data_IF_904116833964
#
_entry.id   IF_904116833964
#
_cell.length_a   1.000
_cell.length_b   1.000
_cell.length_c   1.000
_cell.angle_alpha   90.00
_cell.angle_beta   90.00
_cell.angle_gamma   90.00
#
_symmetry.space_group_name_H-M   'P 1'
#
loop_
_entity.id
_entity.type
_entity.pdbx_description
1 polymer ?
#
# COMPACT_ATOMS: atom_id res chain seq x y z
N UNK A 1 8.48 -24.71 4.40
CA UNK A 1 8.90 -23.52 4.39
C UNK A 1 8.59 -22.89 2.83
N UNK A 2 7.46 -22.61 2.44
CA UNK A 2 7.17 -21.93 1.45
C UNK A 2 8.38 -20.03 0.98
N UNK A 3 9.05 -20.94 0.47
CA UNK A 3 10.23 -19.26 0.17
C UNK A 3 9.50 -18.33 -1.03
N UNK A 4 8.12 -18.17 0.03
CA UNK A 4 7.63 -17.44 -1.21
C UNK A 4 8.02 -16.05 -0.62
N UNK A 5 8.23 -14.80 -1.57
CA UNK A 5 8.77 -13.82 -1.54
C UNK A 5 7.56 -12.83 -1.59
N UNK A 6 7.78 -12.28 -0.15
CA UNK A 6 6.05 -11.37 -0.16
C UNK A 6 6.15 -9.91 -0.70
N UNK A 7 6.69 -10.06 -2.05
CA UNK A 7 7.21 -8.95 -3.00
C UNK A 7 6.21 -9.20 -3.81
N UNK A 8 5.65 -7.92 -4.34
CA UNK A 8 4.54 -8.24 -5.48
C UNK A 8 4.93 -8.01 -6.85
N UNK A 9 4.55 -9.19 -8.42
CA UNK A 9 4.27 -8.49 -9.52
C UNK A 9 3.25 -8.78 -10.02
N UNK A 10 2.88 -8.08 -11.42
CA UNK A 10 1.59 -7.96 -12.03
C UNK A 10 1.47 -8.62 -13.01
N UNK A 11 0.32 -9.76 -13.88
CA UNK A 11 0.26 -9.85 -14.43
C UNK A 11 -0.67 -9.15 -15.57
N UNK A 12 0.75 -8.97 -16.67
CA UNK A 12 0.09 -7.58 -17.53
C UNK A 12 -0.04 -8.76 -18.96
N UNK A 13 -0.47 -8.34 -19.98
CA UNK A 13 -0.60 -8.72 -21.49
C UNK A 13 0.72 -8.24 -21.60
N UNK A 14 0.99 -9.09 -22.51
CA UNK A 14 2.73 -9.21 -23.71
C UNK A 14 2.48 -7.71 -24.39
N UNK A 15 3.66 -7.23 -25.23
CA UNK A 15 3.34 -5.98 -25.99
C UNK A 15 2.64 -7.24 -27.42
N UNK A 16 2.57 -7.80 -27.94
CA UNK A 16 1.88 -8.19 -29.21
C UNK A 16 0.17 -8.72 -28.56
N UNK A 17 -0.39 -8.59 -27.11
CA UNK A 17 -1.43 -8.63 -26.92
C UNK A 17 -2.13 -9.96 -26.90
N UNK A 18 -0.93 -11.01 -27.12
CA UNK A 18 -1.45 -12.83 -26.83
C UNK A 18 -1.39 -13.18 -26.16
N UNK A 19 -0.48 -12.47 -24.84
CA UNK A 19 -0.15 -13.37 -23.73
C UNK A 19 -0.47 -12.81 -22.64
N UNK A 20 -1.06 -13.21 -21.42
CA UNK A 20 -0.72 -12.94 -19.91
C UNK A 20 0.88 -13.35 -19.57
N UNK A 21 1.63 -12.14 -18.87
CA UNK A 21 2.76 -12.68 -18.51
C UNK A 21 3.09 -11.45 -16.94
N UNK A 22 4.37 -12.42 -16.30
CA UNK A 22 4.66 -11.99 -15.36
C UNK A 22 5.90 -10.65 -15.33
N UNK A 23 5.54 -9.29 -14.85
CA UNK A 23 5.90 -7.99 -15.38
C UNK A 23 7.51 -8.29 -14.76
N UNK A 24 7.47 -8.89 -14.26
CA UNK A 24 8.86 -9.00 -13.58
C UNK A 24 9.59 -10.09 -14.12
N UNK A 25 9.30 -11.02 -14.83
CA UNK A 25 10.67 -12.39 -14.97
C UNK A 25 10.00 -12.84 -16.68
N UNK A 26 8.73 -12.09 -16.85
CA UNK A 26 8.34 -12.95 -18.54
C UNK A 26 7.64 -13.98 -18.44
N UNK A 27 7.29 -14.91 -17.32
CA UNK A 27 6.90 -16.19 -17.06
C UNK A 27 5.17 -15.84 -17.88
N UNK A 28 5.20 -16.57 -18.55
CA UNK A 28 3.89 -16.88 -19.07
C UNK A 28 2.76 -17.41 -18.72
N UNK A 29 1.37 -17.27 -18.62
CA UNK A 29 0.03 -17.78 -17.46
C UNK A 29 -0.10 -18.87 -18.87
N UNK A 30 -0.02 -20.11 -18.23
CA UNK A 30 -0.29 -21.07 -19.13
C UNK A 30 -2.04 -20.72 -20.23
N UNK A 31 -2.22 -20.87 -20.58
CA UNK A 31 -3.73 -20.45 -21.66
C UNK A 31 -4.86 -21.24 -20.94
N UNK A 32 -5.97 -20.52 -21.07
CA UNK A 32 -7.07 -21.03 -20.24
C UNK A 32 -6.97 -20.71 -18.68
N UNK A 33 -6.26 -20.44 -17.94
CA UNK A 33 -6.04 -20.38 -16.59
C UNK A 33 -6.90 -18.46 -16.20
N UNK A 34 -7.44 -18.90 -15.21
CA UNK A 34 -7.81 -17.31 -15.06
C UNK A 34 -6.49 -16.68 -14.30
N UNK A 35 -6.84 -15.68 -14.52
CA UNK A 35 -5.17 -15.06 -14.24
C UNK A 35 -5.64 -14.52 -12.76
N UNK A 36 -6.78 -14.04 -12.47
CA UNK A 36 -7.27 -13.52 -10.88
C UNK A 36 -6.93 -15.10 -9.68
N UNK A 37 -6.83 -16.37 -10.43
CA UNK A 37 -6.61 -17.21 -9.47
C UNK A 37 -5.22 -17.62 -8.91
N UNK A 38 -4.39 -17.15 -10.43
CA UNK A 38 -2.83 -17.35 -9.39
C UNK A 38 -2.35 -16.33 -8.72
N UNK A 39 -2.15 -16.76 -7.65
CA UNK A 39 -1.39 -16.40 -6.62
C UNK A 39 -0.06 -15.98 -6.73
N UNK A 40 0.79 -16.55 -7.52
CA UNK A 40 2.19 -16.70 -6.90
C UNK A 40 2.65 -17.17 -8.51
N UNK A 41 3.96 -16.53 -8.53
CA UNK A 41 4.38 -16.91 -10.10
C UNK A 41 5.36 -18.17 -9.66
N UNK A 42 5.56 -19.06 -10.10
CA UNK A 42 6.31 -20.03 -10.01
C UNK A 42 7.90 -19.74 -10.62
N UNK A 43 8.46 -18.75 -11.45
CA UNK A 43 9.59 -18.85 -11.24
C UNK A 43 10.22 -17.71 -10.65
N UNK A 44 9.60 -16.61 -10.69
CA UNK A 44 10.33 -15.31 -9.38
C UNK A 44 9.75 -15.71 -7.72
N UNK A 45 8.44 -16.56 -7.45
CA UNK A 45 8.52 -16.94 -6.63
C UNK A 45 7.77 -15.78 -5.28
N UNK A 46 7.13 -14.85 -5.97
CA UNK A 46 6.77 -13.66 -5.81
C UNK A 46 4.89 -13.56 -5.97
N UNK A 47 4.58 -13.52 -4.87
CA UNK A 47 2.92 -12.86 -5.34
C UNK A 47 2.18 -11.90 -6.25
N UNK A 48 1.40 -12.45 -7.07
CA UNK A 48 0.89 -11.71 -8.89
C UNK A 48 -0.50 -11.17 -8.08
N UNK A 49 -0.89 -10.20 -8.82
CA UNK A 49 -2.12 -9.80 -9.18
C UNK A 49 -2.34 -9.26 -10.65
N UNK A 50 -3.82 -9.69 -11.34
CA UNK A 50 -3.95 -9.81 -12.23
C UNK A 50 -4.45 -8.54 -12.24
N UNK A 51 -4.09 -7.26 -12.73
CA UNK A 51 -4.21 -5.87 -12.48
C UNK A 51 -2.78 -4.82 -11.06
N UNK A 52 -3.42 -3.89 -10.69
CA UNK A 52 -2.79 -3.32 -10.06
C UNK A 52 -3.24 -3.03 -8.63
N UNK A 53 -2.24 -3.98 -7.63
CA UNK A 53 -2.51 -3.84 -6.42
C UNK A 53 -2.74 -2.59 -5.81
N UNK A 54 -3.97 -2.82 -5.16
CA UNK A 54 -4.37 -1.81 -4.39
C UNK A 54 -3.72 -1.42 -2.35
N UNK A 55 -3.71 -0.88 -2.15
CA UNK A 55 -2.83 -0.36 -0.70
C UNK A 55 -3.79 0.35 -0.08
N UNK A 56 -4.28 0.60 1.51
CA UNK A 56 -4.45 1.84 2.28
C UNK A 56 -3.04 2.02 3.21
N UNK A 57 -3.21 3.33 2.84
CA UNK A 57 -1.97 4.15 3.05
C UNK A 57 -2.53 5.07 4.58
N UNK A 58 -2.54 4.37 5.51
CA UNK A 58 -3.25 5.22 7.03
C UNK A 58 -2.07 6.10 7.63
N UNK A 59 -1.69 6.80 8.34
CA UNK A 59 -1.25 7.75 9.30
C UNK A 59 -1.73 8.97 10.21
N UNK A 60 -0.70 9.60 10.97
CA UNK A 60 -1.32 10.81 11.24
C UNK A 60 -1.71 11.62 10.46
N UNK A 61 -2.96 12.31 10.86
CA UNK A 61 -3.33 13.53 10.12
C UNK A 61 -3.88 14.63 11.00
N UNK A 62 -4.39 14.51 11.89
CA UNK A 62 -4.53 15.45 13.28
C UNK A 62 -3.51 15.94 13.84
N UNK A 63 -3.64 17.26 13.92
CA UNK A 63 -1.72 17.81 14.58
C UNK A 63 -0.72 17.81 13.56
N UNK A 64 -0.93 17.34 12.70
CA UNK A 64 0.52 17.27 11.75
C UNK A 64 0.49 18.61 10.89
N UNK A 65 1.73 19.46 10.67
CA UNK A 65 1.62 20.65 9.81
C UNK A 65 1.38 20.12 8.53
N UNK A 66 0.57 20.67 7.91
CA UNK A 66 -0.63 21.04 6.41
C UNK A 66 -1.14 19.44 6.34
N UNK A 67 -1.73 18.46 7.76
CA UNK A 67 -2.56 17.30 7.71
C UNK A 67 -1.37 16.54 7.54
N UNK A 68 -0.55 16.75 7.56
CA UNK A 68 0.78 15.35 6.68
C UNK A 68 0.58 15.08 5.33
N UNK A 69 0.20 15.67 4.49
CA UNK A 69 -0.27 15.80 3.18
C UNK A 69 1.40 15.39 2.36
N UNK A 70 2.01 15.70 3.21
CA UNK A 70 3.10 15.65 2.61
C UNK A 70 4.06 14.11 2.23
N UNK A 71 4.32 13.76 3.55
CA UNK A 71 3.84 12.51 3.91
C UNK A 71 3.41 11.32 3.13
N UNK A 72 1.73 11.39 2.89
CA UNK A 72 0.90 11.12 2.38
C UNK A 72 1.85 10.69 0.94
N UNK A 73 1.99 12.04 0.20
CA UNK A 73 2.68 11.94 -1.16
C UNK A 73 3.50 11.52 -1.12
N UNK A 74 4.31 11.66 -0.37
CA UNK A 74 5.88 10.40 -0.59
C UNK A 74 5.60 9.56 -0.61
N UNK A 75 4.91 8.80 0.25
CA UNK A 75 5.05 7.45 0.51
C UNK A 75 4.14 6.58 -0.73
N UNK A 76 2.79 7.47 -1.12
CA UNK A 76 2.17 7.30 -2.50
C UNK A 76 2.84 7.07 -3.67
N UNK A 77 3.87 8.09 -3.47
CA UNK A 77 4.56 8.34 -4.59
C UNK A 77 5.19 7.13 -4.79
N UNK A 78 6.12 6.78 -3.76
CA UNK A 78 7.20 5.98 -3.82
C UNK A 78 6.36 4.23 -4.14
N UNK A 79 5.27 4.17 -3.12
CA UNK A 79 4.54 2.95 -3.37
C UNK A 79 3.72 2.73 -4.76
N UNK A 80 3.82 4.23 -6.11
CA UNK A 80 3.46 3.87 -7.16
C UNK A 80 4.92 3.71 -8.28
N UNK A 81 6.12 3.33 -7.77
CA UNK A 81 7.37 3.24 -8.31
C UNK A 81 6.85 1.69 -7.99
N UNK A 82 6.91 1.12 -7.30
CA UNK A 82 6.87 -0.49 -6.95
C UNK A 82 5.69 -0.65 -7.49
N UNK A 83 5.07 -0.33 -8.15
CA UNK A 83 3.84 -0.97 -8.95
C UNK A 83 2.20 -1.00 -8.05
N UNK A 84 2.26 -0.15 -6.67
CA UNK A 84 1.13 -0.13 -6.30
C UNK A 84 0.48 1.07 -6.73
N UNK A 85 -0.74 1.09 -6.35
CA UNK A 85 -1.70 1.90 -6.29
C UNK A 85 -2.21 2.15 -4.60
N UNK A 86 -2.43 3.23 -4.42
CA UNK A 86 -2.54 3.60 -3.07
C UNK A 86 -3.81 4.48 -2.87
N UNK A 87 -4.58 4.72 -2.12
CA UNK A 87 -5.81 5.34 -1.35
C UNK A 87 -5.40 5.72 0.07
N UNK A 88 -5.71 7.51 -0.29
CA UNK A 88 -5.34 8.25 0.82
C UNK A 88 -6.48 9.21 1.36
N UNK A 89 -6.36 9.13 3.40
CA UNK A 89 -7.85 9.46 3.23
C UNK A 89 -7.99 10.97 2.79
N UNK A 90 -6.76 11.97 2.82
CA UNK A 90 -6.79 13.20 1.98
C UNK A 90 -8.01 13.17 0.43
N UNK A 91 -7.73 12.27 -0.85
CA UNK A 91 -8.26 12.00 -1.90
C UNK A 91 -10.02 12.09 -1.28
N UNK A 92 -10.40 11.69 -0.40
CA UNK A 92 -12.01 11.91 -0.41
C UNK A 92 -13.06 12.45 1.28
N UNK A 93 -11.66 12.66 2.37
CA UNK A 93 -11.63 13.43 3.44
C UNK A 93 -11.30 15.27 3.27
N UNK A 94 -12.53 15.93 3.20
CA UNK A 94 -12.60 17.19 3.57
C UNK A 94 -11.74 17.70 4.62
N UNK A 95 -10.44 18.79 4.29
CA UNK A 95 -9.83 19.51 5.16
C UNK A 95 -11.29 20.15 6.31
N UNK A 96 -10.73 20.08 7.59
CA UNK A 96 -11.67 19.99 9.05
C UNK A 96 -12.87 19.15 9.09
N UNK A 97 -12.67 18.00 8.45
CA UNK A 97 -14.16 17.02 8.57
C UNK A 97 -13.88 16.94 10.42
N UNK A 98 -14.68 16.67 10.65
CA UNK A 98 -15.17 16.36 12.50
C UNK A 98 -14.30 14.86 12.42
N UNK A 99 -13.49 14.75 13.51
CA UNK A 99 -13.16 13.48 13.73
C UNK A 99 -13.87 12.13 13.46
N UNK A 100 -15.24 12.03 13.52
CA UNK A 100 -15.60 11.16 14.16
C UNK A 100 -16.90 10.47 12.94
N UNK A 101 -16.68 12.09 12.06
CA UNK A 101 -17.44 11.53 10.61
C UNK A 101 -16.27 11.32 9.64
N UNK A 102 -14.68 11.87 9.46
CA UNK A 102 -13.68 11.36 8.67
C UNK A 102 -13.45 9.67 9.26
N UNK A 103 -13.63 9.54 10.31
CA UNK A 103 -13.39 8.02 10.73
C UNK A 103 -14.29 7.58 10.17
N UNK A 104 -15.82 7.28 10.27
CA UNK A 104 -16.62 7.09 9.19
C UNK A 104 -16.60 6.68 7.99
N UNK A 105 -16.51 7.76 7.21
CA UNK A 105 -15.61 7.22 6.19
C UNK A 105 -14.35 7.02 5.62
N UNK A 106 -13.38 6.78 6.80
CA UNK A 106 -12.13 6.23 6.38
C UNK A 106 -12.54 4.87 6.44
N UNK A 107 -13.31 4.22 7.65
CA UNK A 107 -13.07 2.49 7.28
C UNK A 107 -14.37 2.50 6.70
N UNK A 108 -15.41 3.27 6.04
CA UNK A 108 -16.11 2.48 5.05
C UNK A 108 -15.34 2.47 3.88
N UNK A 109 -14.29 3.80 3.82
CA UNK A 109 -13.26 3.13 3.00
C UNK A 109 -12.82 2.13 2.51
N UNK A 110 -11.76 1.63 3.36
CA UNK A 110 -10.59 0.97 3.74
C UNK A 110 -11.53 -0.40 3.63
N UNK A 111 -12.85 -0.66 3.70
CA UNK A 111 -13.33 -2.01 3.58
C UNK A 111 -14.67 -2.03 2.64
N UNK A 112 -14.47 -1.17 1.84
CA UNK A 112 -15.18 -0.96 0.40
C UNK A 112 -14.70 -2.00 -0.40
N UNK A 113 -15.99 -2.93 -1.07
CA UNK A 113 -15.32 -3.87 -2.07
C UNK A 113 -15.50 -3.27 -3.54
N UNK A 114 -14.78 -3.01 -4.26
CA UNK A 114 -14.27 -2.92 -5.67
C UNK A 114 -15.20 -3.13 -6.59
N UNK A 115 -15.99 -4.06 -6.67
CA UNK A 115 -17.12 -4.47 -7.66
C UNK A 115 -18.30 -5.57 -6.65
N UNK A 116 -19.73 -6.04 -6.98
CA UNK A 116 -20.20 -7.02 -6.81
C UNK A 116 -19.34 -8.15 -6.36
N UNK A 117 -18.40 -8.17 -5.51
CA UNK A 117 -17.48 -9.62 -5.77
C UNK A 117 -16.99 -9.72 -3.81
N UNK A 118 -17.34 -11.01 -3.81
CA UNK A 118 -16.56 -11.05 -2.13
C UNK A 118 -14.95 -10.51 -2.28
N UNK A 119 -14.43 -10.04 -3.29
CA UNK A 119 -13.07 -9.88 -3.39
C UNK A 119 -12.29 -8.90 -2.53
N UNK A 120 -12.02 -8.54 -1.74
CA UNK A 120 -11.36 -7.45 -0.71
C UNK A 120 -10.63 -6.39 -1.79
N UNK A 121 -10.77 -5.36 -1.80
CA UNK A 121 -10.31 -4.06 -2.21
C UNK A 121 -8.94 -3.72 -2.69
N UNK A 122 -8.65 -3.87 -0.72
CA UNK A 122 -6.90 -3.26 -0.61
C UNK A 122 -6.59 -4.66 -0.41
N UNK A 123 -5.06 -5.11 -0.85
CA UNK A 123 -4.29 -6.39 -0.86
C UNK A 123 -3.65 -6.09 1.02
N UNK A 124 -3.63 -4.65 1.16
CA UNK A 124 -3.17 -4.64 2.65
C UNK A 124 -3.09 -2.71 3.37
N UNK A 125 -2.93 -3.15 3.98
CA UNK A 125 -2.56 -1.58 4.74
C UNK A 125 -1.56 -1.32 5.00
N UNK A 126 -0.33 0.13 4.30
CA UNK A 126 0.17 0.25 4.79
C UNK A 126 0.42 1.96 5.41
N UNK A 127 1.37 1.51 6.59
CA UNK A 127 1.20 2.04 7.93
C UNK A 127 2.57 3.41 7.73
N UNK A 128 2.46 4.60 7.44
CA UNK A 128 2.98 6.07 7.75
C UNK A 128 3.66 5.70 9.52
N UNK A 129 5.05 6.29 9.26
CA UNK A 129 5.47 6.74 10.25
C UNK A 129 4.69 7.45 11.57
N UNK A 130 4.66 6.78 12.91
CA UNK A 130 3.91 7.87 14.06
C UNK A 130 2.58 7.49 13.58
N UNK A 131 2.23 6.25 12.91
CA UNK A 131 0.84 5.53 13.22
C UNK A 131 0.49 5.30 14.62
N UNK A 132 1.17 4.91 15.76
CA UNK A 132 1.19 4.21 16.75
C UNK A 132 0.60 5.72 17.57
N UNK A 133 0.88 6.74 16.96
CA UNK A 133 0.40 8.17 18.16
C UNK A 133 -1.00 8.62 17.44
N UNK A 134 -1.44 8.20 16.15
CA UNK A 134 -2.37 8.27 15.56
C UNK A 134 -3.62 7.50 16.02
N UNK A 135 -4.75 8.60 16.98
CA UNK A 135 -5.94 7.84 17.53
C UNK A 135 -6.85 7.15 16.34
N UNK A 136 -6.68 7.64 15.28
CA UNK A 136 -7.22 7.32 13.74
C UNK A 136 -6.45 5.98 13.22
N UNK A 137 -5.13 6.22 13.00
CA UNK A 137 -4.48 5.19 12.63
C UNK A 137 -4.34 3.71 12.96
N UNK A 138 -4.38 3.92 14.13
CA UNK A 138 -4.68 2.98 15.09
C UNK A 138 -5.88 2.21 15.28
N UNK A 139 -7.07 3.06 15.14
CA UNK A 139 -8.28 2.04 14.94
C UNK A 139 -8.53 1.33 13.88
N UNK A 140 -8.06 2.11 12.33
CA UNK A 140 -7.96 2.05 11.30
C UNK A 140 -7.35 0.24 11.35
N UNK A 141 -6.10 0.14 11.43
CA UNK A 141 -5.37 -0.80 12.09
C UNK A 141 -6.05 -1.76 12.63
N UNK A 142 -6.35 -1.54 13.96
CA UNK A 142 -6.95 -2.68 14.61
C UNK A 142 -8.32 -3.77 13.94
N UNK A 143 -9.28 -2.56 13.20
CA UNK A 143 -9.97 -3.48 12.39
C UNK A 143 -9.85 -3.80 11.16
N UNK A 144 -8.46 -3.62 10.67
CA UNK A 144 -7.78 -4.46 9.73
C UNK A 144 -7.47 -6.04 9.97
N UNK A 145 -6.93 -5.59 11.01
CA UNK A 145 -6.08 -7.00 11.63
C UNK A 145 -7.32 -7.83 12.11
N UNK A 146 -8.08 -7.60 12.64
CA UNK A 146 -9.73 -8.46 13.16
C UNK A 146 -10.19 -8.91 12.01
N UNK A 147 -10.06 -8.05 10.72
CA UNK A 147 -10.13 -8.86 9.64
C UNK A 147 -9.54 -9.38 8.70
N UNK A 148 -8.11 -9.90 9.29
CA UNK A 148 -7.33 -10.86 8.49
C UNK A 148 -6.54 -9.92 7.36
N UNK A 149 -6.61 -8.37 7.02
CA UNK A 149 -5.72 -7.67 6.30
C UNK A 149 -4.55 -7.46 6.63
N UNK A 150 -3.32 -7.87 6.21
CA UNK A 150 -2.25 -7.85 6.44
C UNK A 150 -1.76 -6.12 6.36
N UNK A 151 -1.43 -5.39 7.14
CA UNK A 151 -0.99 -4.23 8.25
C UNK A 151 0.62 -3.82 8.02
N UNK A 152 1.25 -3.49 7.61
CA UNK A 152 2.62 -3.25 7.74
C UNK A 152 3.31 -1.76 7.53
N UNK A 153 4.44 -1.42 7.82
CA UNK A 153 5.43 -0.21 7.74
C UNK A 153 4.77 0.09 6.21
N UNK A 154 4.79 1.00 5.48
CA UNK A 154 4.93 1.58 4.07
C UNK A 154 6.10 1.18 3.15
N UNK A 155 7.32 1.11 3.85
CA UNK A 155 8.29 0.79 3.44
C UNK A 155 8.52 -0.65 3.49
N UNK A 156 8.29 -1.44 3.93
CA UNK A 156 8.41 -2.75 3.98
C UNK A 156 7.40 -3.36 2.44
N UNK A 157 6.57 -2.51 1.99
CA UNK A 157 6.30 -2.88 0.94
C UNK A 157 7.18 -2.26 -0.54
N UNK A 158 8.25 -1.71 -0.21
CA UNK A 158 9.28 -1.05 -1.05
C UNK A 158 10.04 -2.35 -1.43
N UNK A 159 10.89 -2.47 -2.56
CA UNK A 159 12.51 -3.34 -2.91
C UNK A 159 13.28 -2.83 -1.84
N UNK A 160 14.79 -3.45 -1.45
CA UNK A 160 15.60 -3.01 -0.56
C UNK A 160 16.06 -1.75 -1.03
N UNK A 161 16.06 -1.65 -2.56
CA UNK A 161 17.39 -0.28 -2.93
C UNK A 161 16.43 0.95 -2.95
N UNK A 162 14.73 1.07 -2.85
CA UNK A 162 13.98 2.35 -2.62
C UNK A 162 13.68 1.78 -1.54
N UNK A 163 13.45 1.55 -0.28
CA UNK A 163 13.20 1.28 0.77
C UNK A 163 14.41 2.33 1.59
N UNK A 164 15.87 2.02 1.26
CA UNK A 164 17.47 2.31 1.79
C UNK A 164 16.91 3.75 1.57
N UNK A 165 16.21 4.17 0.09
CA UNK A 165 16.42 5.49 -0.28
C UNK A 165 15.28 6.59 0.17
N UNK A 166 14.11 5.42 0.70
CA UNK A 166 13.34 6.54 1.61
C UNK A 166 13.82 6.91 2.87
N UNK A 167 14.36 5.62 3.60
CA UNK A 167 14.53 6.24 4.70
C UNK A 167 15.63 7.45 5.01
N UNK A 168 16.59 6.74 3.61
CA UNK A 168 17.68 8.37 3.65
C UNK A 168 17.02 9.97 3.60
N UNK A 169 15.85 9.77 2.54
CA UNK A 169 15.13 10.99 2.48
C UNK A 169 14.94 11.55 3.41
N UNK A 170 14.29 10.75 4.41
CA UNK A 170 13.33 11.55 5.87
C UNK A 170 14.59 11.86 6.83
N UNK A 171 15.40 11.36 7.10
CA UNK A 171 16.90 11.25 7.76
C UNK A 171 17.11 12.48 7.27
N UNK A 172 17.27 13.31 5.97
CA UNK A 172 17.93 14.41 5.36
C UNK A 172 16.20 15.52 5.76
N UNK A 173 15.56 15.06 6.25
CA UNK A 173 14.26 15.91 6.32
C UNK A 173 14.15 16.32 8.12
N UNK A 174 14.41 15.30 8.96
CA UNK A 174 14.98 15.62 10.29
C UNK A 174 15.64 17.20 10.51
N UNK A 175 15.09 17.89 11.01
CA UNK A 175 15.93 19.26 11.60
C UNK A 175 16.91 18.74 12.54
N UNK A 176 18.22 19.08 12.27
CA UNK A 176 19.92 19.10 12.51
C UNK A 176 19.34 19.94 14.13
N UNK A 177 18.88 19.08 14.83
CA UNK A 177 18.71 19.45 16.22
C UNK A 177 20.59 19.60 16.61
N UNK A 178 20.75 20.34 16.92
CA UNK A 178 22.05 20.62 17.31
C UNK A 178 21.69 20.63 18.60
N UNK A 179 22.57 19.76 20.13
CA UNK A 179 23.00 19.97 21.34
C UNK A 179 23.24 21.08 21.58
N UNK A 180 22.00 21.84 22.31
CA UNK A 180 22.68 23.39 22.54
C UNK A 180 23.22 23.06 23.78
N UNK A 181 24.65 23.82 23.72
CA UNK A 181 25.52 23.62 24.80
C UNK A 181 25.88 25.32 25.63
#
# INVERSE_FOLDING_TARGET
MSEINDRVCTLEINTDMTRIICSRCGWEVPPGTDPNAVKECPECKRLVFYGVPWLYLIGPVTGKPNDNRYAFAQARRALKAEGYACDIPHDYIAEGTPWQEAMRISIRQMLSNRVQSTVQQYEGIALLDGWEESKGATLEKQVAEALGIPCRPWRDYLSPANGAAALAAESALQPIFAPAC
#
